data_IF_364385730152
#
_entry.id   IF_364385730152
#
_cell.length_a   1.000
_cell.length_b   1.000
_cell.length_c   1.000
_cell.angle_alpha   90.00
_cell.angle_beta   90.00
_cell.angle_gamma   90.00
#
_symmetry.space_group_name_H-M   'P 1'
#
loop_
_entity.id
_entity.type
_entity.pdbx_description
1 polymer ?
#
# COMPACT_ATOMS: atom_id res chain seq x y z
N UNK A 1 -9.52 69.23 -11.11
CA UNK A 1 -8.38 69.62 -9.68
C UNK A 1 -8.60 67.75 -9.67
N UNK A 2 -9.12 67.20 -8.72
CA UNK A 2 -9.49 65.90 -8.49
C UNK A 2 -9.22 64.76 -9.42
N UNK A 3 -9.65 64.70 -10.50
CA UNK A 3 -9.26 63.81 -11.56
C UNK A 3 -7.79 63.65 -12.04
N UNK A 4 -7.22 64.55 -11.78
CA UNK A 4 -5.49 64.69 -11.57
C UNK A 4 -4.68 63.97 -10.15
N UNK A 5 -5.74 64.11 -9.42
CA UNK A 5 -5.00 63.65 -8.19
C UNK A 5 -5.52 62.12 -7.91
N UNK A 6 -6.42 61.83 -8.72
CA UNK A 6 -6.75 60.57 -8.48
C UNK A 6 -5.88 59.62 -9.37
N UNK A 7 -5.44 60.08 -10.72
CA UNK A 7 -4.68 59.10 -11.54
C UNK A 7 -3.08 59.44 -11.07
N UNK A 8 -2.91 60.33 -10.74
CA UNK A 8 -1.57 60.20 -9.79
C UNK A 8 -1.26 59.41 -8.81
N UNK A 9 -2.77 59.25 -7.81
CA UNK A 9 -2.23 58.49 -6.81
C UNK A 9 -2.22 56.94 -7.24
N UNK A 10 -3.22 56.38 -8.45
CA UNK A 10 -3.40 55.15 -9.34
C UNK A 10 -2.03 54.60 -9.95
N UNK A 11 -1.48 55.89 -10.40
CA UNK A 11 -0.05 55.82 -10.81
C UNK A 11 1.34 55.37 -9.86
N UNK A 12 1.32 56.14 -8.62
CA UNK A 12 1.90 55.55 -7.92
C UNK A 12 1.55 54.64 -7.17
N UNK A 13 0.59 54.13 -6.98
CA UNK A 13 0.40 52.55 -6.16
C UNK A 13 0.99 51.75 -7.23
N UNK A 14 0.67 51.89 -8.81
CA UNK A 14 0.89 50.85 -9.69
C UNK A 14 2.76 50.89 -9.51
N UNK A 15 3.29 51.79 -9.34
CA UNK A 15 4.83 51.96 -9.04
C UNK A 15 4.96 50.98 -8.17
N UNK A 16 4.53 51.06 -6.71
CA UNK A 16 5.16 50.42 -5.62
C UNK A 16 4.69 48.80 -5.99
N UNK A 17 4.19 48.65 -6.71
CA UNK A 17 3.62 47.37 -6.92
C UNK A 17 4.56 46.18 -7.18
N UNK A 18 5.24 47.13 -8.56
CA UNK A 18 6.04 46.57 -9.24
C UNK A 18 7.42 45.94 -8.49
N UNK A 19 7.90 46.75 -7.17
CA UNK A 19 9.09 46.33 -6.15
C UNK A 19 8.70 45.03 -5.48
N UNK A 20 7.87 44.33 -5.53
CA UNK A 20 7.43 43.60 -4.65
C UNK A 20 7.69 42.37 -4.76
N UNK A 21 8.45 41.77 -6.08
CA UNK A 21 9.32 40.56 -6.35
C UNK A 21 10.87 41.21 -6.29
N UNK A 22 11.10 40.76 -4.91
CA UNK A 22 12.67 40.42 -4.43
C UNK A 22 13.25 39.93 -5.45
N UNK A 23 13.27 39.13 -6.60
CA UNK A 23 14.00 38.65 -7.52
C UNK A 23 14.37 37.35 -7.57
N UNK A 24 14.02 36.34 -6.30
CA UNK A 24 14.47 34.92 -5.56
C UNK A 24 12.83 34.52 -6.04
N UNK A 25 12.80 33.78 -7.13
CA UNK A 25 12.19 32.63 -7.11
C UNK A 25 12.84 31.43 -6.27
N UNK A 26 11.84 30.55 -5.87
CA UNK A 26 11.79 29.64 -5.23
C UNK A 26 12.24 28.43 -6.22
N UNK A 27 13.91 28.44 -6.18
CA UNK A 27 14.52 27.27 -7.34
C UNK A 27 15.11 27.69 -8.30
N UNK A 28 15.27 29.30 -8.68
CA UNK A 28 15.98 29.87 -10.07
C UNK A 28 17.21 30.16 -9.85
N UNK A 29 18.12 29.98 -8.50
CA UNK A 29 19.00 30.33 -7.94
C UNK A 29 20.30 28.91 -8.51
N UNK A 30 20.79 29.02 -9.95
CA UNK A 30 21.48 28.10 -10.55
C UNK A 30 22.65 27.76 -9.96
N UNK A 31 23.37 28.47 -8.72
CA UNK A 31 24.37 27.64 -7.85
C UNK A 31 23.87 26.48 -6.96
N UNK A 32 22.59 26.84 -6.51
CA UNK A 32 21.71 26.44 -5.37
C UNK A 32 21.30 25.06 -6.23
N UNK A 33 21.07 25.18 -7.79
CA UNK A 33 20.04 24.48 -8.52
C UNK A 33 20.69 24.22 -9.64
N UNK A 34 21.79 23.69 -9.57
CA UNK A 34 22.73 23.19 -11.39
C UNK A 34 21.47 23.19 -12.76
N UNK A 35 21.18 24.09 -13.61
CA UNK A 35 20.31 23.43 -15.06
C UNK A 35 20.53 22.12 -15.30
N UNK A 36 21.99 21.72 -15.32
CA UNK A 36 22.65 20.51 -16.07
C UNK A 36 21.24 18.96 -14.90
N UNK A 37 20.81 18.67 -15.27
CA UNK A 37 20.39 17.00 -15.03
C UNK A 37 21.05 16.29 -14.41
N UNK A 38 22.73 16.13 -14.45
CA UNK A 38 23.39 14.97 -14.45
C UNK A 38 24.72 16.00 -13.33
N UNK A 39 24.48 16.93 -13.31
CA UNK A 39 25.41 17.93 -12.44
C UNK A 39 24.49 17.68 -10.55
N UNK A 40 22.85 18.03 -11.04
CA UNK A 40 22.00 17.96 -9.72
C UNK A 40 22.13 16.53 -9.10
N UNK A 41 22.22 15.72 -10.11
CA UNK A 41 21.89 14.29 -9.58
C UNK A 41 22.90 14.17 -8.47
N UNK A 42 24.14 14.43 -9.54
CA UNK A 42 25.84 14.02 -8.76
C UNK A 42 25.63 15.00 -7.61
N UNK A 43 25.38 16.68 -7.22
CA UNK A 43 25.44 16.84 -6.00
C UNK A 43 24.27 16.38 -5.00
N UNK A 44 23.13 16.31 -5.67
CA UNK A 44 22.19 15.01 -4.56
C UNK A 44 23.10 13.73 -4.05
N UNK A 45 23.55 13.20 -4.69
CA UNK A 45 24.12 12.19 -4.35
C UNK A 45 25.38 12.55 -3.42
N UNK A 46 26.59 13.58 -3.54
CA UNK A 46 27.15 14.10 -2.91
C UNK A 46 26.66 14.52 -1.50
N UNK A 47 25.59 15.52 -1.52
CA UNK A 47 25.03 15.84 -0.20
C UNK A 47 23.88 14.89 0.74
N UNK A 48 24.00 13.47 0.14
CA UNK A 48 23.32 12.04 0.21
C UNK A 48 21.90 12.89 0.48
N UNK A 49 21.34 13.33 -0.61
CA UNK A 49 19.98 13.65 -0.75
C UNK A 49 19.00 12.83 -1.84
N UNK A 50 20.21 12.01 -2.31
CA UNK A 50 19.36 10.51 -3.31
C UNK A 50 19.00 10.20 -2.91
N UNK A 51 18.15 9.19 -3.80
CA UNK A 51 16.96 8.19 -3.09
C UNK A 51 18.03 7.16 -2.98
N UNK A 52 17.81 6.77 -1.88
CA UNK A 52 18.95 5.79 -1.08
C UNK A 52 17.93 4.68 -0.77
N UNK A 53 17.36 3.45 -1.36
CA UNK A 53 17.01 2.20 -1.23
C UNK A 53 17.32 1.54 0.77
N UNK A 54 18.39 2.43 0.69
CA UNK A 54 18.60 2.26 2.33
C UNK A 54 18.38 2.72 3.58
N UNK A 55 17.51 4.03 3.35
CA UNK A 55 17.46 4.72 4.63
C UNK A 55 16.12 4.74 4.69
N UNK A 56 15.74 3.35 4.72
CA UNK A 56 14.17 2.68 5.37
C UNK A 56 14.00 3.06 6.56
N UNK A 57 15.05 3.48 7.11
CA UNK A 57 15.04 3.28 8.49
C UNK A 57 14.33 5.06 9.46
N UNK A 58 14.30 5.96 8.53
CA UNK A 58 14.45 7.29 8.88
C UNK A 58 12.86 7.99 8.03
N UNK A 59 11.74 7.18 8.34
CA UNK A 59 10.38 7.80 8.29
C UNK A 59 9.86 7.98 6.60
N UNK A 60 10.07 7.77 5.98
CA UNK A 60 10.09 8.12 4.50
C UNK A 60 9.80 6.76 3.43
N UNK A 61 8.32 5.92 3.48
CA UNK A 61 8.50 5.59 2.53
C UNK A 61 8.91 3.93 2.84
N UNK A 62 8.94 3.44 3.89
CA UNK A 62 9.07 1.95 3.80
C UNK A 62 8.17 1.56 2.75
N UNK A 63 8.44 0.78 2.26
CA UNK A 63 7.50 -0.32 1.27
C UNK A 63 7.03 -1.49 2.35
N UNK A 64 6.19 -1.36 3.47
CA UNK A 64 5.37 -2.23 4.49
C UNK A 64 4.86 -2.64 3.73
N UNK A 65 5.17 -3.55 2.48
CA UNK A 65 4.50 -4.30 2.25
C UNK A 65 4.04 -5.12 3.34
N UNK A 66 2.72 -5.11 2.62
CA UNK A 66 1.92 -6.30 3.90
C UNK A 66 2.53 -6.80 5.17
N UNK A 67 3.59 -6.53 5.50
CA UNK A 67 4.04 -6.94 6.53
C UNK A 67 3.31 -6.49 8.25
N UNK A 68 3.26 -4.97 7.68
CA UNK A 68 2.37 -3.85 8.87
C UNK A 68 1.07 -4.06 9.24
N UNK A 69 0.24 -4.61 7.95
CA UNK A 69 -0.98 -5.11 8.20
C UNK A 69 -1.86 -6.35 8.85
N UNK A 70 -2.03 -6.13 10.18
CA UNK A 70 -2.37 -7.70 10.98
C UNK A 70 -3.48 -8.63 10.01
N UNK A 71 -4.02 -7.90 9.30
CA UNK A 71 -4.87 -8.66 8.83
C UNK A 71 -4.95 -9.75 7.64
N UNK A 72 -4.38 -8.54 6.98
CA UNK A 72 -3.16 -9.04 5.40
C UNK A 72 -2.65 -10.35 5.92
N UNK A 73 -1.53 -10.01 6.74
CA UNK A 73 -0.87 -11.02 6.75
C UNK A 73 -1.33 -12.20 7.51
N UNK A 74 -2.39 -12.12 8.27
CA UNK A 74 -3.24 -13.33 9.28
C UNK A 74 -4.17 -13.64 7.64
N UNK A 75 -4.60 -13.12 7.01
CA UNK A 75 -4.89 -13.59 5.92
C UNK A 75 -4.37 -14.58 5.06
N UNK A 76 -3.45 -13.87 4.64
CA UNK A 76 -2.57 -14.59 3.59
C UNK A 76 -1.60 -16.00 4.04
N UNK A 77 -1.58 -16.34 5.69
CA UNK A 77 -1.29 -17.66 6.37
C UNK A 77 -2.16 -18.83 6.56
N UNK A 78 -3.22 -17.50 6.41
CA UNK A 78 -4.50 -18.71 6.70
C UNK A 78 -5.03 -19.74 5.40
N UNK A 79 -4.46 -18.88 4.44
CA UNK A 79 -4.88 -19.56 2.80
C UNK A 79 -3.64 -19.99 2.19
N UNK A 80 -2.38 -19.72 2.84
CA UNK A 80 -1.06 -20.13 2.42
C UNK A 80 -1.42 -21.54 1.44
N UNK A 81 -1.95 -22.70 1.86
CA UNK A 81 -1.92 -23.89 1.39
C UNK A 81 -3.02 -23.37 -0.49
N UNK A 82 -3.68 -22.64 -0.74
CA UNK A 82 -3.89 -22.19 -1.93
C UNK A 82 -3.48 -21.48 -3.24
N UNK A 83 -2.96 -21.64 -4.42
CA UNK A 83 -2.16 -20.67 -5.06
C UNK A 83 -3.32 -19.12 -5.23
N UNK A 84 -2.59 -18.14 -5.26
CA UNK A 84 -2.84 -16.89 -5.51
C UNK A 84 -3.03 -16.86 -7.10
N UNK A 85 -4.66 -16.25 -7.86
CA UNK A 85 -4.89 -15.70 -8.36
C UNK A 85 -4.52 -13.96 -8.29
N UNK A 86 -4.59 -13.28 -7.17
CA UNK A 86 -5.02 -11.86 -7.35
C UNK A 86 -4.11 -11.73 -5.75
N UNK A 87 -3.18 -10.70 -5.59
CA UNK A 87 -3.17 -9.97 -4.31
C UNK A 87 -2.93 -8.27 -4.54
N UNK A 88 -4.16 -7.84 -4.36
CA UNK A 88 -3.70 -6.32 -4.20
C UNK A 88 -3.84 -5.64 -3.35
N UNK A 89 -2.84 -5.27 -2.38
CA UNK A 89 -2.46 -4.74 -1.25
C UNK A 89 -3.48 -3.18 -1.16
N UNK A 90 -3.11 -2.69 -2.25
CA UNK A 90 -4.06 -1.08 -2.13
C UNK A 90 -5.31 -1.23 -2.54
N UNK A 91 -5.48 -2.08 -3.06
CA UNK A 91 -6.73 -2.54 -3.25
C UNK A 91 -7.70 -3.31 -2.32
N UNK A 92 -6.99 -3.45 -1.43
CA UNK A 92 -7.73 -4.17 -0.18
C UNK A 92 -8.19 -5.67 -0.39
N UNK A 93 -7.52 -6.29 -1.37
CA UNK A 93 -8.43 -7.61 -2.26
C UNK A 93 -7.40 -8.64 -2.20
N UNK A 94 -7.67 -10.12 -2.03
CA UNK A 94 -7.18 -11.03 -2.29
C UNK A 94 -8.33 -12.31 -2.89
N UNK A 95 -7.69 -12.89 -3.92
CA UNK A 95 -8.07 -14.25 -4.56
C UNK A 95 -7.37 -15.14 -4.04
N UNK A 96 -7.96 -16.60 -4.59
CA UNK A 96 -7.30 -17.56 -4.56
C UNK A 96 -7.30 -17.94 -5.92
N UNK A 97 -7.09 -18.98 -6.38
CA UNK A 97 -7.00 -19.75 -7.80
C UNK A 97 -8.23 -20.70 -7.85
N UNK A 98 -8.69 -21.41 -7.97
CA UNK A 98 -9.36 -22.56 -7.80
C UNK A 98 -8.94 -23.62 -7.45
N UNK A 99 -8.89 -24.03 -6.11
CA UNK A 99 -8.05 -25.42 -5.65
C UNK A 99 -9.17 -26.31 -5.51
N UNK A 100 -8.44 -27.72 -5.41
CA UNK A 100 -9.19 -28.54 -5.27
C UNK A 100 -8.42 -29.58 -4.19
N UNK A 101 -9.01 -30.68 -3.20
CA UNK A 101 -8.98 -31.20 -2.43
C UNK A 101 -8.33 -32.85 -2.77
N UNK A 102 -7.32 -33.40 -2.85
CA UNK A 102 -7.08 -34.74 -3.46
C UNK A 102 -7.71 -35.03 -4.88
N UNK A 103 -7.87 -36.03 -5.23
CA UNK A 103 -7.85 -36.23 -6.58
C UNK A 103 -9.65 -36.31 -7.22
N UNK A 104 -10.05 -35.50 -6.57
CA UNK A 104 -11.47 -35.16 -6.87
C UNK A 104 -11.33 -33.70 -7.60
N UNK A 105 -11.18 -34.11 -9.25
CA UNK A 105 -11.54 -32.93 -9.93
C UNK A 105 -12.49 -31.83 -10.53
N UNK A 106 -13.61 -32.83 -9.93
CA UNK A 106 -14.97 -32.22 -10.21
C UNK A 106 -15.73 -31.06 -9.50
N UNK A 107 -14.59 -30.99 -8.23
CA UNK A 107 -14.94 -30.05 -7.36
C UNK A 107 -13.74 -28.78 -6.79
N UNK A 108 -14.03 -27.65 -7.34
CA UNK A 108 -13.12 -27.55 -6.83
C UNK A 108 -13.85 -25.76 -5.96
N UNK A 109 -12.94 -24.69 -5.31
CA UNK A 109 -13.15 -23.79 -4.18
C UNK A 109 -12.77 -22.35 -4.89
N UNK A 110 -12.86 -21.08 -4.69
CA UNK A 110 -12.27 -20.33 -4.55
C UNK A 110 -12.54 -19.15 -3.56
N UNK A 111 -11.59 -18.54 -3.25
CA UNK A 111 -11.82 -17.91 -1.99
C UNK A 111 -11.53 -16.31 -2.35
N UNK A 112 -12.46 -15.19 -2.00
CA UNK A 112 -12.26 -14.19 -2.28
C UNK A 112 -12.15 -13.25 -0.86
N UNK A 113 -10.97 -12.87 -0.71
CA UNK A 113 -10.95 -11.68 0.90
C UNK A 113 -11.33 -10.89 0.22
N UNK A 114 -11.83 -9.20 0.89
CA UNK A 114 -12.06 -7.67 0.58
C UNK A 114 -11.73 -6.79 2.08
N UNK A 115 -11.23 -6.34 1.70
CA UNK A 115 -10.25 -5.49 3.21
C UNK A 115 -11.14 -4.48 3.37
N UNK A 116 -12.29 -4.48 4.51
CA UNK A 116 -12.69 -3.07 4.21
C UNK A 116 -12.52 -2.29 5.58
N UNK A 117 -11.68 -2.35 6.47
CA UNK A 117 -10.89 -1.28 7.28
C UNK A 117 -9.58 -2.57 7.73
N UNK A 118 -8.73 -1.55 8.02
CA UNK A 118 -7.61 -1.84 8.85
C UNK A 118 -7.18 -2.35 10.08
N UNK A 119 -8.40 -1.69 10.49
CA UNK A 119 -8.39 -2.41 12.10
C UNK A 119 -8.57 -3.82 12.13
N UNK A 120 -8.57 -4.71 13.58
CA UNK A 120 -8.88 -6.03 13.16
C UNK A 120 -10.09 -5.72 14.43
N UNK A 121 -11.02 -6.08 13.54
CA UNK A 121 -12.53 -6.19 14.02
C UNK A 121 -13.88 -7.02 13.34
N UNK A 122 -14.66 -7.70 13.77
CA UNK A 122 -15.52 -8.25 13.28
C UNK A 122 -15.90 -7.99 11.86
N UNK A 123 -16.19 -6.48 11.40
CA UNK A 123 -16.54 -6.14 10.02
C UNK A 123 -15.65 -5.88 9.35
N UNK A 124 -14.21 -6.38 9.34
CA UNK A 124 -12.79 -5.78 8.85
C UNK A 124 -13.13 -6.63 7.27
N UNK A 125 -13.85 -7.33 7.35
CA UNK A 125 -13.46 -8.69 5.82
C UNK A 125 -14.95 -9.02 5.61
N UNK A 126 -14.45 -8.52 4.06
CA UNK A 126 -15.82 -9.78 3.20
C UNK A 126 -15.42 -10.38 2.65
N UNK A 127 -15.61 -11.48 3.12
CA UNK A 127 -15.33 -12.94 2.47
C UNK A 127 -16.44 -13.27 1.57
N UNK A 128 -16.27 -13.88 0.40
CA UNK A 128 -16.74 -14.83 -0.40
C UNK A 128 -16.21 -16.04 -0.59
N UNK A 129 -17.22 -17.05 -0.92
CA UNK A 129 -16.69 -18.74 -1.63
C UNK A 129 -16.89 -19.26 -2.40
N UNK A 130 -16.67 -19.62 -3.06
CA UNK A 130 -17.65 -19.81 -4.71
C UNK A 130 -16.99 -21.39 -4.83
N UNK A 131 -17.51 -22.39 -4.79
CA UNK A 131 -17.77 -23.87 -5.39
C UNK A 131 -18.09 -23.84 -7.00
N UNK A 132 -16.67 -24.47 -7.88
CA UNK A 132 -17.43 -25.10 -8.87
C UNK A 132 -17.53 -26.69 -8.80
N UNK A 133 -18.81 -27.15 -9.57
CA UNK A 133 -18.80 -28.14 -9.71
C UNK A 133 -18.91 -28.59 -11.42
N UNK A 134 -18.25 -29.60 -11.79
CA UNK A 134 -18.23 -30.03 -12.81
C UNK A 134 -18.68 -31.24 -13.13
N UNK A 135 -19.72 -31.59 -13.90
CA UNK A 135 -20.11 -32.93 -14.30
C UNK A 135 -19.46 -33.73 -15.46
N UNK A 136 -18.70 -32.95 -16.00
CA UNK A 136 -18.20 -33.19 -17.49
C UNK A 136 -16.64 -32.01 -17.47
N UNK A 137 -16.10 -32.03 -18.32
CA UNK A 137 -14.57 -31.54 -18.63
C UNK A 137 -15.16 -29.88 -18.58
N UNK A 138 -16.39 -29.98 -19.70
CA UNK A 138 -16.87 -28.36 -20.01
C UNK A 138 -18.31 -27.84 -19.53
N UNK A 139 -18.74 -28.91 -18.64
CA UNK A 139 -20.04 -28.14 -18.31
C UNK A 139 -19.92 -28.56 -16.39
N UNK A 140 -19.15 -27.28 -16.27
CA UNK A 140 -19.09 -27.00 -14.55
C UNK A 140 -19.94 -25.66 -14.17
N UNK A 141 -20.57 -25.64 -13.21
CA UNK A 141 -21.59 -24.83 -12.28
C UNK A 141 -20.37 -24.50 -11.20
N UNK A 142 -20.89 -23.01 -11.47
CA UNK A 142 -20.12 -21.78 -10.22
C UNK A 142 -21.81 -21.63 -9.36
N UNK A 143 -21.95 -21.70 -7.78
CA UNK A 143 -22.12 -21.24 -6.84
C UNK A 143 -21.37 -20.67 -5.92
N UNK A 144 -21.83 -19.18 -5.29
CA UNK A 144 -21.81 -18.79 -4.52
C UNK A 144 -22.28 -19.35 -3.34
N UNK A 145 -21.32 -19.86 -1.93
CA UNK A 145 -22.45 -20.28 -0.57
C UNK A 145 -21.71 -19.30 0.19
N UNK A 146 -23.03 -18.78 1.18
CA UNK A 146 -22.41 -17.71 2.64
C UNK A 146 -23.00 -19.10 3.35
N UNK A 147 -22.25 -19.18 4.51
CA UNK A 147 -22.30 -20.55 5.63
C UNK A 147 -21.31 -20.35 6.54
N UNK A 148 -21.49 -21.39 7.64
CA UNK A 148 -20.32 -22.42 8.45
C UNK A 148 -19.15 -21.38 8.04
N UNK A 149 -18.65 -22.15 6.88
CA UNK A 149 -17.27 -21.89 6.45
C UNK A 149 -16.47 -20.36 6.05
N UNK A 150 -17.37 -19.31 6.01
CA UNK A 150 -17.13 -18.21 5.78
C UNK A 150 -17.04 -17.79 7.34
N UNK A 151 -18.16 -17.97 8.49
CA UNK A 151 -17.68 -17.89 9.45
C UNK A 151 -16.42 -18.06 10.25
N UNK A 152 -16.07 -19.22 9.88
CA UNK A 152 -15.23 -19.68 10.43
C UNK A 152 -13.95 -19.61 9.97
N UNK A 153 -13.70 -19.15 8.67
CA UNK A 153 -12.54 -18.33 7.74
C UNK A 153 -12.12 -17.03 8.92
N UNK A 154 -13.71 -16.14 8.85
CA UNK A 154 -13.28 -14.61 8.96
C UNK A 154 -13.14 -15.05 10.50
N UNK A 155 -13.44 -16.25 11.45
CA UNK A 155 -12.61 -16.02 13.02
C UNK A 155 -11.33 -16.90 12.97
N UNK A 156 -11.19 -17.42 12.27
CA UNK A 156 -9.53 -17.70 12.41
C UNK A 156 -8.63 -16.65 11.91
N UNK A 157 -9.11 -16.16 10.89
CA UNK A 157 -7.77 -14.60 10.70
C UNK A 157 -8.47 -13.88 11.53
N UNK A 158 -9.55 -13.40 12.34
CA UNK A 158 -9.47 -12.53 13.17
C UNK A 158 -8.84 -12.63 14.49
N UNK A 159 -8.84 -13.77 14.97
CA UNK A 159 -7.78 -14.50 16.26
C UNK A 159 -6.54 -13.76 15.62
N UNK A 160 -5.99 -15.42 14.18
CA UNK A 160 -4.45 -15.16 13.58
C UNK A 160 -4.12 -13.44 13.99
N UNK A 161 -5.07 -12.61 13.18
CA UNK A 161 -4.63 -10.94 12.85
C UNK A 161 -4.77 -10.50 14.31
N UNK A 162 -5.29 -10.42 15.65
CA UNK A 162 -5.04 -10.31 16.92
C UNK A 162 -3.74 -10.42 17.32
N UNK A 163 -3.44 -11.49 17.27
CA UNK A 163 -2.00 -12.36 18.10
C UNK A 163 -1.08 -11.36 17.48
N UNK A 164 -1.04 -11.02 15.66
CA UNK A 164 -0.05 -10.24 15.46
C UNK A 164 0.19 -9.15 16.22
N UNK A 165 -0.98 -8.46 15.99
CA UNK A 165 -1.45 -7.28 16.63
C UNK A 165 -0.99 -7.05 18.12
N UNK A 166 -0.90 -7.67 18.97
CA UNK A 166 -0.25 -8.22 20.02
C UNK A 166 1.46 -7.98 20.03
N UNK A 167 2.01 -8.96 19.15
CA UNK A 167 3.29 -9.03 18.86
C UNK A 167 3.80 -7.11 18.30
N UNK A 168 3.16 -6.70 17.24
CA UNK A 168 3.40 -5.53 17.11
C UNK A 168 3.73 -4.54 17.94
N UNK A 169 2.84 -4.75 19.38
CA UNK A 169 2.46 -3.99 20.42
C UNK A 169 3.64 -4.24 21.41
N UNK A 170 4.49 -5.34 21.39
CA UNK A 170 5.42 -6.24 22.50
C UNK A 170 6.83 -5.67 21.89
N UNK A 171 7.50 -4.42 22.60
CA UNK A 171 8.47 -3.56 22.75
C UNK A 171 9.75 -4.31 22.41
N UNK A 172 10.23 -5.72 22.94
CA UNK A 172 10.75 -6.70 22.85
C UNK A 172 10.62 -7.21 21.62
N UNK A 173 9.50 -7.65 20.90
CA UNK A 173 9.41 -8.31 19.76
C UNK A 173 10.35 -8.15 18.87
N UNK A 174 11.31 -8.57 17.92
CA UNK A 174 11.77 -8.58 17.10
C UNK A 174 11.32 -9.54 16.09
N UNK A 175 11.08 -8.65 14.73
CA UNK A 175 10.51 -9.13 13.46
C UNK A 175 11.55 -10.28 12.95
N UNK A 176 11.35 -11.31 12.25
CA UNK A 176 12.31 -11.93 11.70
C UNK A 176 12.86 -11.27 10.49
N UNK A 177 14.26 -10.78 10.72
CA UNK A 177 15.30 -10.30 10.00
C UNK A 177 15.89 -11.30 9.24
N UNK A 178 15.40 -11.80 7.73
CA UNK A 178 16.11 -13.07 7.58
C UNK A 178 17.67 -12.89 7.14
N UNK A 179 18.40 -13.36 8.03
CA UNK A 179 20.01 -13.46 7.84
C UNK A 179 20.21 -14.18 6.80
N UNK A 180 20.44 -13.56 5.83
CA UNK A 180 21.09 -14.20 4.37
C UNK A 180 22.23 -15.00 5.17
N UNK A 181 21.96 -16.49 5.02
CA UNK A 181 23.67 -17.21 5.52
C UNK A 181 23.82 -16.74 4.72
N UNK A 182 25.43 -16.54 5.48
CA UNK A 182 26.56 -16.61 4.48
C UNK A 182 26.72 -17.82 3.60
N UNK A 183 26.95 -17.67 2.41
CA UNK A 183 27.41 -18.97 1.27
C UNK A 183 29.00 -19.60 1.77
N UNK A 184 29.16 -20.19 2.59
CA UNK A 184 30.08 -20.93 2.36
C UNK A 184 30.79 -21.58 0.94
#
# INVERSE_FOLDING_TARGET
>A
MKRKFLSLNFLLIMLVSLNSCNGKLPGADARKYPPNPDERVRKNIEEGRGFRLMDVDKGSGTFEFASSNELWRATLDIIDFMPLALANYSGGIVVTDWYSEGNNLNESIKISVRFLTNEVRSDALDIKIFYKKCSSLENCAVTQQQGILVAELTKKILTKAAVYKKQSKDKDYKPYTGKIRPKD
#
